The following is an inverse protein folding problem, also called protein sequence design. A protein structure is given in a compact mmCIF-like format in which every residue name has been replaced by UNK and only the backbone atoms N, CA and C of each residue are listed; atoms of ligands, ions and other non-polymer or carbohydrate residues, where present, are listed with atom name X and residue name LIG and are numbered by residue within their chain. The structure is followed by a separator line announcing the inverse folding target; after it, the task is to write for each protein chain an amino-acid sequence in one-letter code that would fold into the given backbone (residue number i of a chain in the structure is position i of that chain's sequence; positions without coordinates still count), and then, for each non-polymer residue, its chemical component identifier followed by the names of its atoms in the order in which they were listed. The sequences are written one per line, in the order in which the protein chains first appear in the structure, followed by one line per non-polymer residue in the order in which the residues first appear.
data_IF_194015085200
#
_entry.id   IF_194015085200
#
_cell.length_a   1.000
_cell.length_b   1.000
_cell.length_c   1.000
_cell.angle_alpha   90.00
_cell.angle_beta   90.00
_cell.angle_gamma   90.00
#
_symmetry.space_group_name_H-M   'P 1'
#
loop_
_entity.id
_entity.type
_entity.pdbx_description
1 polymer ?
#
# COMPACT_ATOMS: atom_id res chain seq x y z
N UNK A 1 -24.01 10.19 -7.25
CA UNK A 1 -22.64 11.19 -6.94
C UNK A 1 -21.59 10.28 -7.13
N UNK A 2 -20.60 10.57 -8.37
CA UNK A 2 -19.88 9.80 -8.46
C UNK A 2 -18.76 9.37 -6.88
N UNK A 3 -18.47 8.32 -6.56
CA UNK A 3 -17.78 7.95 -5.70
C UNK A 3 -16.23 7.84 -5.89
N UNK A 4 -16.26 8.54 -7.24
CA UNK A 4 -14.71 9.08 -8.51
C UNK A 4 -13.26 9.64 -7.79
N UNK A 5 -12.11 9.31 -7.73
CA UNK A 5 -10.91 9.87 -7.28
C UNK A 5 -11.15 10.84 -8.54
N UNK A 6 -10.97 12.25 -8.32
CA UNK A 6 -10.68 13.56 -9.25
C UNK A 6 -9.19 13.14 -10.01
N UNK A 7 -9.28 13.78 -11.11
CA UNK A 7 -8.15 14.02 -11.88
C UNK A 7 -7.60 15.84 -11.47
N UNK A 8 -7.65 15.43 -9.80
CA UNK A 8 -6.57 16.91 -9.57
C UNK A 8 -6.00 16.32 -8.12
N UNK A 9 -4.92 17.39 -8.13
CA UNK A 9 -3.71 17.17 -7.06
C UNK A 9 -4.06 18.01 -6.33
N UNK A 10 -4.32 18.40 -4.71
CA UNK A 10 -3.72 19.34 -3.45
C UNK A 10 -2.19 19.68 -3.68
N UNK A 11 -2.26 20.57 -3.58
CA UNK A 11 -0.73 20.84 -3.21
C UNK A 11 0.00 22.08 -2.60
N UNK A 12 0.91 21.56 -1.00
CA UNK A 12 0.80 22.46 0.16
C UNK A 12 1.92 22.96 0.09
N UNK A 13 3.00 23.27 -0.51
CA UNK A 13 4.11 23.39 -0.23
C UNK A 13 4.69 24.54 -0.63
N UNK A 14 6.06 25.07 0.49
CA UNK A 14 7.20 26.14 0.29
C UNK A 14 8.29 25.78 -0.84
N UNK A 15 8.45 24.65 -1.38
CA UNK A 15 8.99 24.18 -2.28
C UNK A 15 8.98 24.17 -4.07
N UNK A 16 8.92 25.40 -4.69
CA UNK A 16 9.21 25.74 -5.73
C UNK A 16 9.52 24.79 -7.10
N UNK A 17 10.46 24.32 -6.74
CA UNK A 17 11.13 23.31 -7.80
C UNK A 17 10.72 21.87 -7.33
N UNK A 18 9.70 21.47 -6.74
CA UNK A 18 8.53 20.47 -6.27
C UNK A 18 7.50 20.27 -6.68
N UNK A 19 6.96 21.69 -6.70
CA UNK A 19 5.77 22.31 -7.57
C UNK A 19 6.27 21.56 -8.80
N UNK A 20 7.04 22.52 -9.42
CA UNK A 20 7.06 22.34 -10.35
C UNK A 20 7.43 20.80 -11.15
N UNK A 21 8.37 20.02 -10.29
CA UNK A 21 8.70 18.77 -10.34
C UNK A 21 6.91 17.80 -10.59
N UNK A 22 6.28 17.60 -10.00
CA UNK A 22 5.03 17.66 -9.28
C UNK A 22 4.19 17.92 -11.17
N UNK A 23 4.15 19.45 -11.36
CA UNK A 23 3.35 19.65 -12.29
C UNK A 23 4.37 19.35 -14.01
N UNK A 24 5.30 18.64 -13.96
CA UNK A 24 6.09 18.49 -14.94
C UNK A 24 5.65 16.53 -15.47
N UNK A 25 5.05 16.08 -14.19
CA UNK A 25 4.84 14.60 -13.85
C UNK A 25 3.43 14.58 -13.94
N UNK A 26 2.44 15.22 -13.25
CA UNK A 26 1.07 15.03 -13.29
C UNK A 26 0.27 14.97 -14.41
N UNK A 27 1.13 15.57 -15.68
CA UNK A 27 0.68 15.59 -17.23
C UNK A 27 0.29 14.58 -18.04
N UNK A 28 1.53 13.41 -17.88
CA UNK A 28 1.89 12.12 -18.31
C UNK A 28 0.81 11.09 -17.38
N UNK A 29 0.15 11.47 -16.36
CA UNK A 29 -0.76 10.73 -15.99
C UNK A 29 -2.38 11.11 -15.82
N UNK A 30 -2.72 12.31 -16.35
CA UNK A 30 -3.85 12.94 -16.95
C UNK A 30 -4.44 13.20 -14.86
N UNK A 31 -3.67 13.97 -14.38
CA UNK A 31 -3.85 14.31 -13.17
C UNK A 31 -3.21 16.04 -13.40
N UNK A 32 -4.21 17.11 -12.69
CA UNK A 32 -4.11 18.96 -12.67
C UNK A 32 -3.66 19.14 -11.30
N UNK A 33 -3.01 19.85 -11.22
CA UNK A 33 -2.95 21.04 -9.69
C UNK A 33 -4.37 21.06 -9.80
N UNK A 34 -4.75 21.42 -8.45
CA UNK A 34 -5.92 22.42 -8.28
C UNK A 34 -6.02 23.73 -8.42
N UNK A 35 -6.80 24.77 -9.00
CA UNK A 35 -6.13 25.61 -8.79
C UNK A 35 -7.57 26.68 -8.70
N UNK A 36 -8.39 26.13 -8.59
CA UNK A 36 -10.09 26.65 -8.55
C UNK A 36 -10.91 27.17 -7.65
N UNK A 37 -10.12 27.44 -6.64
CA UNK A 37 -10.36 27.81 -5.20
C UNK A 37 -9.54 28.60 -4.58
N UNK A 38 -10.29 29.30 -3.62
CA UNK A 38 -9.15 30.43 -2.99
C UNK A 38 -8.28 30.07 -1.72
N UNK A 39 -8.63 28.97 -0.73
CA UNK A 39 -7.70 28.56 0.03
C UNK A 39 -7.14 27.53 0.02
N UNK A 40 -7.70 26.17 -1.12
CA UNK A 40 -7.18 25.10 -1.62
C UNK A 40 -6.01 24.90 -2.72
N UNK A 41 -5.77 26.07 -3.40
CA UNK A 41 -4.95 26.11 -4.29
C UNK A 41 -3.66 26.10 -4.40
N UNK A 42 -3.34 26.41 -3.17
CA UNK A 42 -1.65 26.56 -3.10
C UNK A 42 -1.77 27.26 -1.39
N UNK A 43 -0.36 26.40 -1.32
CA UNK A 43 0.22 27.15 0.20
C UNK A 43 -0.04 28.53 0.71
N UNK A 44 0.25 29.56 -0.21
CA UNK A 44 0.10 31.32 -0.24
C UNK A 44 -1.05 31.17 0.28
N UNK A 45 -2.46 30.85 -0.75
CA UNK A 45 -3.53 30.67 -0.41
C UNK A 45 -4.36 30.13 0.37
N UNK A 46 -3.83 29.39 1.31
CA UNK A 46 -3.69 28.83 2.61
C UNK A 46 -3.59 29.71 3.84
N UNK A 47 -2.57 30.02 3.57
CA UNK A 47 -1.62 31.06 4.50
C UNK A 47 -2.36 32.17 4.54
N UNK A 48 -2.57 32.75 3.79
CA UNK A 48 -3.25 34.21 3.13
C UNK A 48 -5.00 34.12 4.27
N UNK A 49 -5.66 32.80 4.12
CA UNK A 49 -7.21 32.59 4.58
C UNK A 49 -6.41 32.67 5.76
N UNK A 50 -5.87 32.21 6.53
CA UNK A 50 -5.24 31.45 7.99
C UNK A 50 -5.27 33.06 8.75
N UNK A 51 -4.79 33.73 8.13
CA UNK A 51 -4.19 34.70 8.56
C UNK A 51 -5.09 36.02 8.80
N UNK A 52 -6.40 36.02 7.74
CA UNK A 52 -7.68 36.25 7.50
C UNK A 52 -8.38 36.11 8.79
N UNK A 53 -8.96 34.66 9.47
CA UNK A 53 -9.91 34.31 9.98
C UNK A 53 -8.82 33.95 11.05
N UNK A 54 -7.58 33.58 11.79
CA UNK A 54 -7.26 33.44 12.44
C UNK A 54 -7.01 32.12 12.85
N UNK A 55 -7.43 31.45 12.12
CA UNK A 55 -7.91 30.28 12.41
C UNK A 55 -7.62 29.07 11.42
N UNK A 56 -7.47 28.02 11.28
CA UNK A 56 -7.88 26.88 10.54
C UNK A 56 -9.46 25.94 10.57
N UNK A 57 -10.01 26.54 11.20
CA UNK A 57 -11.66 25.39 11.18
C UNK A 57 -12.02 25.54 10.02
N UNK A 58 -12.14 26.37 9.09
CA UNK A 58 -12.39 26.42 7.77
C UNK A 58 -11.78 25.21 6.32
N UNK A 59 -10.54 24.64 6.61
CA UNK A 59 -9.69 23.49 6.20
C UNK A 59 -10.97 22.19 6.11
N UNK A 60 -11.60 22.13 7.24
CA UNK A 60 -12.59 20.69 7.01
C UNK A 60 -13.65 21.01 5.50
N UNK A 61 -14.34 21.94 6.01
CA UNK A 61 -15.50 22.72 5.51
C UNK A 61 -14.73 22.32 3.61
N UNK A 62 -14.20 23.19 3.30
CA UNK A 62 -13.25 23.90 2.75
C UNK A 62 -12.86 22.14 1.56
N UNK A 63 -12.00 21.10 2.27
CA UNK A 63 -11.89 19.85 1.62
C UNK A 63 -12.91 19.23 1.45
N UNK A 64 -13.84 19.55 2.38
CA UNK A 64 -15.47 18.39 1.54
C UNK A 64 -16.06 19.33 0.91
N UNK A 65 -16.04 20.42 0.44
CA UNK A 65 -16.23 21.35 -0.61
C UNK A 65 -15.74 20.75 -2.00
N UNK A 66 -14.54 20.68 -1.92
CA UNK A 66 -13.93 20.16 -2.82
C UNK A 66 -14.13 19.27 -2.89
N UNK A 67 -14.32 17.97 -2.89
CA UNK A 67 -14.68 16.45 -2.56
C UNK A 67 -15.85 16.47 -3.36
N UNK A 68 -17.06 17.60 -2.70
CA UNK A 68 -18.29 17.31 -2.76
C UNK A 68 -18.24 17.99 -4.59
N UNK A 69 -17.37 19.31 -5.10
CA UNK A 69 -17.37 19.58 -6.39
C UNK A 69 -16.38 18.93 -7.69
N UNK A 70 -15.69 18.18 -7.05
CA UNK A 70 -14.36 17.47 -7.95
C UNK A 70 -14.25 15.98 -7.69
N UNK A 71 -14.59 15.50 -6.66
CA UNK A 71 -14.72 13.75 -5.85
C UNK A 71 -13.14 14.32 -4.95
N UNK A 72 -12.73 13.23 -5.28
CA UNK A 72 -11.56 12.96 -3.68
C UNK A 72 -9.88 13.17 -4.71
N UNK A 73 -9.38 14.06 -4.43
CA UNK A 73 -8.17 14.50 -4.91
C UNK A 73 -7.08 13.22 -5.10
N UNK A 74 -6.94 13.10 -6.90
CA UNK A 74 -5.46 11.83 -7.24
C UNK A 74 -4.48 11.66 -6.16
N UNK A 75 -4.09 13.09 -5.58
CA UNK A 75 -2.87 12.74 -4.55
C UNK A 75 -3.05 14.42 -3.69
N UNK A 76 -2.66 14.22 -2.44
CA UNK A 76 -2.25 15.77 -1.54
C UNK A 76 -1.10 15.53 -1.41
N UNK A 77 -0.82 16.57 -2.10
CA UNK A 77 1.70 16.53 -1.69
C UNK A 77 0.98 18.17 -0.71
N UNK A 78 1.76 17.80 0.57
CA UNK A 78 1.94 18.25 1.34
C UNK A 78 3.39 18.45 2.69
N UNK A 79 3.77 19.36 2.93
CA UNK A 79 4.75 19.73 3.88
C UNK A 79 4.30 19.74 5.19
N UNK A 80 5.27 18.63 5.70
CA UNK A 80 4.97 17.93 7.52
C UNK A 80 4.87 19.25 8.04
N UNK A 81 5.85 20.06 7.87
CA UNK A 81 5.92 21.11 8.96
C UNK A 81 5.55 22.61 8.10
N UNK A 82 3.98 23.11 8.17
CA UNK A 82 4.06 24.54 7.72
C UNK A 82 4.54 25.45 8.88
N UNK A 83 4.51 26.68 8.63
CA UNK A 83 4.42 27.87 9.39
C UNK A 83 2.91 28.64 9.24
N UNK A 84 1.70 28.55 9.86
CA UNK A 84 0.66 28.60 9.67
C UNK A 84 0.44 30.49 10.03
N UNK A 85 1.57 30.91 10.64
CA UNK A 85 0.88 32.57 11.12
C UNK A 85 0.32 32.66 12.53
N UNK A 86 0.52 31.79 12.88
CA UNK A 86 -0.39 31.50 14.17
C UNK A 86 0.40 31.50 15.32
N UNK A 87 -0.02 32.01 16.34
CA UNK A 87 1.09 32.28 18.09
C UNK A 87 1.08 31.01 18.41
N UNK A 88 0.29 29.84 18.28
CA UNK A 88 0.06 29.06 19.01
C UNK A 88 0.13 28.15 18.25
N UNK A 89 1.31 27.81 17.33
CA UNK A 89 1.60 26.83 16.19
C UNK A 89 2.81 26.51 16.33
N UNK A 90 3.77 26.01 17.47
CA UNK A 90 4.62 25.79 18.39
C UNK A 90 5.94 24.58 17.32
N UNK A 91 4.66 23.42 17.10
CA UNK A 91 5.48 22.86 16.18
C UNK A 91 5.58 23.01 14.61
N UNK A 92 4.72 23.70 14.06
CA UNK A 92 4.47 23.93 12.43
C UNK A 92 3.39 22.93 12.19
N UNK A 93 3.00 22.14 13.02
CA UNK A 93 2.31 20.64 12.32
C UNK A 93 0.67 20.91 11.79
N UNK A 94 0.50 22.04 12.40
CA UNK A 94 -1.23 22.22 13.02
C UNK A 94 -1.86 22.12 11.69
N UNK A 95 -0.83 22.45 10.57
CA UNK A 95 -1.90 22.51 9.35
C UNK A 95 -2.10 21.15 8.98
N UNK A 96 -0.96 20.61 8.74
CA UNK A 96 -0.95 18.94 8.49
C UNK A 96 -1.61 17.97 9.44
N UNK A 97 -1.98 18.19 10.85
CA UNK A 97 -2.76 17.90 11.34
C UNK A 97 -3.97 17.58 11.52
N UNK A 98 -4.57 19.11 11.01
CA UNK A 98 -5.95 19.38 11.16
C UNK A 98 -6.40 18.48 9.30
N UNK A 99 -5.55 19.04 8.55
CA UNK A 99 -5.51 18.31 7.22
C UNK A 99 -5.90 16.49 7.61
N UNK A 100 -5.05 15.89 7.92
CA UNK A 100 -5.13 14.87 8.11
C UNK A 100 -6.73 14.12 8.83
N UNK A 101 -6.62 14.94 10.02
CA UNK A 101 -7.57 15.11 10.79
C UNK A 101 -9.48 15.09 9.78
N UNK A 102 -9.41 16.02 8.88
CA UNK A 102 -10.29 16.44 8.03
C UNK A 102 -10.82 15.11 7.07
N UNK A 103 -9.23 14.32 6.41
CA UNK A 103 -9.53 13.41 6.09
C UNK A 103 -10.41 12.00 6.89
N UNK A 104 -9.71 12.01 8.09
CA UNK A 104 -10.57 10.74 8.65
C UNK A 104 -11.84 11.00 8.97
N UNK A 105 -12.22 11.89 9.49
CA UNK A 105 -13.78 12.16 9.68
C UNK A 105 -14.83 12.47 8.43
N UNK A 106 -14.15 12.68 7.18
CA UNK A 106 -14.68 12.60 6.02
C UNK A 106 -15.02 10.92 5.74
N UNK A 107 -13.79 10.33 5.29
CA UNK A 107 -13.93 8.98 5.54
C UNK A 107 -14.66 7.99 5.73
N UNK A 108 -14.80 8.64 7.60
CA UNK A 108 -16.16 8.04 8.41
C UNK A 108 -18.08 8.31 7.18
N UNK A 109 -17.86 8.72 6.37
CA UNK A 109 -19.14 8.83 5.61
C UNK A 109 -19.48 7.61 4.39
N UNK A 110 -20.55 7.12 4.77
CA UNK A 110 -21.23 5.87 3.69
C UNK A 110 -20.65 6.37 2.35
N UNK A 111 -21.12 7.28 2.31
CA UNK A 111 -20.29 7.43 0.57
C UNK A 111 -19.24 7.99 0.35
N UNK A 112 -17.92 7.61 1.36
CA UNK A 112 -16.49 7.82 1.05
C UNK A 112 -16.05 6.52 1.61
N UNK A 113 -16.21 5.57 2.42
CA UNK A 113 -15.93 4.75 2.95
C UNK A 113 -14.74 4.15 2.41
N UNK A 114 -14.46 3.63 0.54
CA UNK A 114 -14.06 3.04 0.12
C UNK A 114 -13.02 3.75 -0.34
N UNK A 115 -12.81 5.00 -0.50
CA UNK A 115 -11.64 5.81 -0.95
C UNK A 115 -10.62 5.65 0.35
N UNK A 116 -9.34 5.63 -0.76
CA UNK A 116 -7.68 6.12 0.36
C UNK A 116 -7.64 7.46 0.00
N UNK A 117 -7.20 8.10 0.99
CA UNK A 117 -6.11 9.41 1.49
C UNK A 117 -4.72 8.69 0.84
N UNK A 118 -4.12 9.14 -0.57
CA UNK A 118 -3.17 9.27 -1.10
C UNK A 118 -2.55 10.51 -0.34
N UNK A 119 -1.19 10.57 0.15
CA UNK A 119 -0.51 11.45 0.56
C UNK A 119 0.79 11.58 0.46
N UNK A 120 1.68 12.51 -0.23
CA UNK A 120 2.84 12.99 -0.11
C UNK A 120 3.46 13.80 0.66
N UNK A 121 4.35 13.76 1.41
CA UNK A 121 4.65 14.08 2.75
C UNK A 121 6.08 14.68 2.62
N UNK A 122 6.24 15.78 2.64
CA UNK A 122 7.50 16.84 2.10
C UNK A 122 8.12 16.76 3.35
N UNK A 123 9.40 16.86 3.49
CA UNK A 123 10.23 17.17 4.88
C UNK A 123 11.43 17.41 4.15
N UNK A 124 12.36 18.85 5.15
CA UNK A 124 13.43 18.76 4.92
C UNK A 124 14.40 17.60 5.69
N UNK A 125 15.64 17.43 5.44
CA UNK A 125 16.92 16.47 5.43
C UNK A 125 16.79 16.13 6.91
N UNK A 126 16.76 17.29 7.86
CA UNK A 126 17.08 17.18 9.45
C UNK A 126 15.75 16.25 9.78
N UNK A 127 14.70 16.85 9.73
CA UNK A 127 13.21 16.16 9.57
C UNK A 127 13.12 15.14 9.02
N UNK A 128 13.59 14.99 8.23
CA UNK A 128 13.46 13.48 7.55
C UNK A 128 14.42 12.12 7.84
N UNK A 129 15.61 12.41 8.40
CA UNK A 129 16.76 11.51 9.11
C UNK A 129 15.91 11.23 10.54
N UNK A 130 15.28 12.41 11.59
CA UNK A 130 14.37 12.00 12.76
C UNK A 130 13.53 11.35 12.45
N UNK A 131 12.47 11.50 11.48
CA UNK A 131 11.22 11.01 11.36
C UNK A 131 10.55 9.75 9.81
N UNK A 132 12.12 9.37 9.57
CA UNK A 132 11.86 8.57 8.26
C UNK A 132 11.34 7.03 8.87
N UNK A 133 12.36 6.36 9.49
CA UNK A 133 11.95 5.06 10.12
C UNK A 133 10.73 5.02 11.11
N UNK A 134 10.38 6.56 11.78
CA UNK A 134 9.01 6.69 12.66
C UNK A 134 8.27 6.60 11.63
N UNK A 135 8.03 7.13 10.35
CA UNK A 135 7.01 7.35 9.63
C UNK A 135 6.76 6.19 8.71
N UNK A 136 7.96 5.23 8.66
CA UNK A 136 7.35 3.98 8.12
C UNK A 136 6.44 3.14 8.97
N UNK A 137 6.16 3.43 10.11
CA UNK A 137 4.84 2.63 10.95
C UNK A 137 3.69 3.53 11.52
N UNK A 138 2.77 3.22 10.30
CA UNK A 138 1.29 4.48 10.12
C UNK A 138 0.66 4.90 11.88
N UNK A 139 1.21 4.05 12.35
CA UNK A 139 0.34 4.22 14.37
C UNK A 139 1.12 5.51 14.81
N UNK A 140 2.41 5.83 14.21
CA UNK A 140 2.92 6.87 14.81
C UNK A 140 2.81 8.43 14.00
N UNK A 141 1.89 8.16 12.69
CA UNK A 141 1.36 9.33 12.39
C UNK A 141 0.58 9.36 12.68
N UNK A 142 -0.33 8.87 13.50
CA UNK A 142 -1.31 9.01 13.81
C UNK A 142 -1.76 9.29 14.96
N UNK A 143 -0.39 9.09 15.94
CA UNK A 143 -0.13 9.75 17.14
C UNK A 143 0.38 11.03 17.51
N UNK A 144 0.36 11.03 16.01
CA UNK A 144 0.46 13.37 16.07
C UNK A 144 -0.86 13.66 16.63
N UNK A 145 -2.11 12.69 15.92
CA UNK A 145 -3.47 13.14 15.98
C UNK A 145 -3.92 13.14 17.89
N UNK A 146 -4.23 14.15 18.46
CA UNK A 146 -5.63 14.49 18.98
C UNK A 146 -5.71 15.41 19.24
N UNK A 147 -7.10 14.95 19.93
CA UNK A 147 -8.60 16.18 19.77
C UNK A 147 -9.21 16.38 21.51
N UNK A 148 -10.15 16.80 21.00
CA UNK A 148 -10.76 17.02 22.59
C UNK A 148 -12.10 16.23 22.43
N UNK A 149 -12.50 15.93 21.14
CA UNK A 149 -13.54 14.67 20.88
C UNK A 149 -12.80 13.00 21.12
N UNK A 150 -13.72 12.50 22.34
CA UNK A 150 -13.68 11.09 22.32
C UNK A 150 -13.80 10.34 21.21
N UNK A 151 -15.23 10.50 20.63
CA UNK A 151 -15.29 10.13 19.61
C UNK A 151 -14.83 9.37 18.36
N UNK A 152 -14.00 10.68 18.22
CA UNK A 152 -12.90 10.96 17.43
C UNK A 152 -11.64 10.33 17.41
N UNK A 153 -11.16 10.78 18.96
CA UNK A 153 -10.09 9.98 19.17
C UNK A 153 -10.24 8.42 19.21
N UNK A 154 -11.37 7.84 19.18
CA UNK A 154 -11.75 6.35 19.29
C UNK A 154 -11.49 5.82 17.74
N UNK A 155 -12.11 6.85 16.86
CA UNK A 155 -11.75 6.35 15.46
C UNK A 155 -10.25 6.64 15.28
N UNK A 156 -9.59 7.55 15.56
CA UNK A 156 -8.13 7.68 15.16
C UNK A 156 -7.61 6.54 16.49
N UNK A 157 -7.61 5.96 17.40
CA UNK A 157 -6.75 4.62 18.16
C UNK A 157 -7.82 3.67 17.43
N UNK A 158 -8.44 3.22 16.39
CA UNK A 158 -8.96 2.75 15.71
C UNK A 158 -7.76 2.25 14.34
N UNK A 159 -7.14 3.48 14.09
CA UNK A 159 -6.29 3.19 12.82
C UNK A 159 -4.82 3.08 13.53
N UNK A 160 -4.45 3.20 14.58
CA UNK A 160 -3.26 3.21 15.75
C UNK A 160 -3.15 1.67 15.46
N UNK A 161 -4.21 0.77 15.99
CA UNK A 161 -4.22 -0.22 16.34
C UNK A 161 -4.75 -1.45 15.41
N UNK A 162 -5.18 -0.56 13.87
CA UNK A 162 -5.25 -1.70 13.26
C UNK A 162 -4.40 -1.24 12.00
N UNK A 163 -3.29 -1.73 11.94
CA UNK A 163 -2.23 -1.28 10.57
C UNK A 163 -3.31 -1.95 9.22
N UNK A 164 -3.88 -2.77 9.11
CA UNK A 164 -4.63 -3.42 8.05
C UNK A 164 -5.66 -2.15 7.54
N UNK A 165 -6.20 -1.52 8.41
CA UNK A 165 -7.79 -0.82 8.19
C UNK A 165 -6.59 0.52 7.78
N UNK A 166 -5.79 0.65 8.69
CA UNK A 166 -5.01 2.22 8.33
C UNK A 166 -4.33 1.46 6.80
N UNK A 167 -3.75 0.88 6.04
CA UNK A 167 -3.24 0.53 5.64
C UNK A 167 -4.15 0.39 3.53
N UNK A 168 -5.46 0.05 4.27
CA UNK A 168 -6.67 0.19 3.19
C UNK A 168 -7.20 2.09 2.78
N UNK A 169 -6.94 2.64 4.01
CA UNK A 169 -7.38 3.97 3.95
C UNK A 169 -6.45 5.30 3.51
N UNK A 170 -5.21 4.92 3.96
CA UNK A 170 -3.80 5.88 3.72
C UNK A 170 -2.94 5.33 2.54
N UNK A 171 -2.93 5.83 1.90
CA UNK A 171 -1.53 5.60 1.16
C UNK A 171 -0.36 6.65 1.34
N UNK A 172 0.77 6.74 2.02
CA UNK A 172 1.28 7.60 2.33
C UNK A 172 3.29 7.42 1.81
N UNK A 173 3.51 8.82 1.18
CA UNK A 173 4.99 8.45 0.87
C UNK A 173 5.55 9.51 1.68
N UNK A 174 7.10 9.36 1.90
CA UNK A 174 7.70 10.58 3.10
C UNK A 174 8.39 10.67 2.18
N UNK A 175 9.30 11.86 1.68
CA UNK A 175 10.52 12.21 1.34
C UNK A 175 11.48 13.09 1.48
N UNK A 176 12.49 13.24 1.66
CA UNK A 176 13.19 14.63 1.65
C UNK A 176 13.45 15.42 0.72
N UNK A 177 13.23 16.38 0.93
CA UNK A 177 12.76 17.47 -0.21
C UNK A 177 13.73 18.42 -1.14
N UNK A 178 15.12 18.12 0.37
CA UNK A 178 16.42 18.53 -0.25
C UNK A 178 17.38 17.58 -0.83
N UNK A 179 16.68 16.15 -1.53
CA UNK A 179 17.48 15.23 -1.89
C UNK A 179 17.82 15.29 -3.19
N UNK A 180 18.21 14.92 -4.21
CA UNK A 180 18.71 15.03 -5.77
C UNK A 180 17.41 14.93 -6.42
N UNK A 181 16.59 16.16 -7.01
CA UNK A 181 15.64 15.89 -8.02
C UNK A 181 15.01 15.03 -8.94
N UNK A 182 16.37 13.80 -9.29
CA UNK A 182 16.35 13.03 -9.87
C UNK A 182 16.07 11.45 -8.79
N UNK A 183 16.13 11.28 -7.87
CA UNK A 183 15.63 10.67 -7.07
C UNK A 183 13.89 10.94 -6.39
N UNK A 184 13.80 11.88 -6.24
CA UNK A 184 12.40 12.53 -5.80
C UNK A 184 11.55 12.53 -7.09
N UNK A 185 11.84 12.48 -8.31
CA UNK A 185 11.09 12.46 -9.30
C UNK A 185 11.08 11.00 -9.73
N UNK A 186 11.63 9.90 -8.98
CA UNK A 186 11.89 8.36 -8.96
C UNK A 186 10.26 7.77 -8.50
N UNK A 187 11.18 8.28 -6.93
CA UNK A 187 9.95 8.05 -5.45
C UNK A 187 8.96 8.27 -5.97
N UNK A 188 8.47 9.49 -6.42
CA UNK A 188 7.30 9.79 -7.18
C UNK A 188 6.65 8.69 -8.07
N UNK A 189 7.46 8.92 -9.13
CA UNK A 189 6.83 7.87 -10.01
C UNK A 189 6.34 6.35 -9.49
N UNK A 190 6.89 6.08 -8.52
CA UNK A 190 6.70 4.82 -8.20
C UNK A 190 5.27 5.10 -7.37
N UNK A 191 5.32 5.96 -5.72
CA UNK A 191 4.11 6.36 -5.70
C UNK A 191 2.62 6.51 -6.46
N UNK A 192 2.90 7.37 -7.85
CA UNK A 192 1.85 7.26 -8.43
C UNK A 192 1.38 5.90 -9.26
N UNK A 193 2.70 4.75 -9.48
CA UNK A 193 1.58 3.72 -10.21
C UNK A 193 1.39 3.13 -9.11
N UNK A 194 1.81 2.93 -7.79
CA UNK A 194 1.30 2.17 -7.02
C UNK A 194 0.14 2.64 -6.75
N UNK A 195 -0.39 3.92 -6.48
CA UNK A 195 -2.06 4.67 -6.43
C UNK A 195 -2.99 3.81 -7.87
N UNK A 196 -2.01 4.13 -8.69
CA UNK A 196 -3.29 3.32 -10.14
C UNK A 196 -3.19 2.23 -10.06
N UNK A 197 -2.33 1.63 -9.07
CA UNK A 197 -2.15 -0.41 -9.54
C UNK A 197 -3.58 -0.45 -8.52
N UNK A 198 -3.47 0.26 -7.59
CA UNK A 198 -4.70 0.06 -6.39
C UNK A 198 -6.03 0.15 -6.96
N UNK A 199 -6.17 1.69 -7.08
CA UNK A 199 -7.28 1.92 -7.62
C UNK A 199 -7.87 0.72 -9.14
N UNK A 200 -6.91 0.71 -10.08
CA UNK A 200 -7.17 -0.35 -10.94
C UNK A 200 -7.94 -1.70 -10.44
N UNK A 201 -7.23 -1.98 -9.10
CA UNK A 201 -7.88 -3.42 -8.47
C UNK A 201 -8.74 -3.27 -7.84
N UNK A 202 -9.43 -2.20 -6.93
CA UNK A 202 -10.27 -1.81 -6.60
C UNK A 202 -11.76 -1.31 -7.28
N UNK A 203 -11.58 -0.72 -8.74
CA UNK A 203 -12.36 -0.78 -9.29
C UNK A 203 -12.95 -2.12 -10.13
N UNK A 204 -11.87 -3.14 -10.45
CA UNK A 204 -12.19 -4.42 -10.98
C UNK A 204 -13.28 -5.15 -10.00
N UNK A 205 -12.69 -4.88 -8.36
CA UNK A 205 -13.32 -5.64 -7.40
C UNK A 205 -14.82 -5.19 -6.93
N UNK A 206 -15.17 -3.90 -7.43
CA UNK A 206 -16.41 -3.15 -7.50
C UNK A 206 -17.43 -3.65 -8.51
N UNK A 207 -16.44 -3.52 -9.47
CA UNK A 207 -17.18 -3.65 -11.38
C UNK A 207 -17.43 -5.48 -11.44
N UNK A 208 -17.06 -6.34 -10.59
CA UNK A 208 -17.41 -7.59 -10.44
C UNK A 208 -18.81 -7.53 -10.24
N UNK A 209 -19.36 -7.63 -11.05
CA UNK A 209 -21.11 -8.56 -10.12
C UNK A 209 -20.25 -9.71 -9.76
N UNK A 210 -21.34 -10.23 -8.44
CA UNK A 210 -21.25 -11.31 -7.66
C UNK A 210 -21.75 -12.08 -8.81
N UNK A 211 -20.63 -12.74 -10.16
CA UNK A 211 -21.08 -13.91 -10.79
C UNK A 211 -20.99 -15.24 -9.59
N UNK A 212 -21.75 -15.72 -9.41
CA UNK A 212 -22.34 -16.86 -8.17
C UNK A 212 -20.92 -18.48 -8.39
N UNK A 213 -20.23 -17.93 -7.46
CA UNK A 213 -20.55 -19.75 -6.06
C UNK A 213 -19.26 -19.90 -6.15
N UNK A 214 -19.16 -19.10 -4.60
CA UNK A 214 -18.65 -20.04 -3.21
C UNK A 214 -18.93 -18.97 -2.32
N UNK A 215 -19.95 -18.93 -1.34
CA UNK A 215 -19.35 -18.89 0.22
C UNK A 215 -18.77 -17.08 0.82
N UNK A 216 -19.55 -16.84 1.75
CA UNK A 216 -18.78 -15.40 2.51
C UNK A 216 -18.22 -16.12 3.62
N UNK A 217 -17.27 -15.09 3.85
CA UNK A 217 -16.39 -14.70 4.39
C UNK A 217 -14.34 -15.25 3.86
N UNK A 218 -14.21 -14.22 2.59
CA UNK A 218 -12.30 -14.45 2.67
C UNK A 218 -11.74 -13.36 3.19
N UNK A 219 -12.50 -12.01 3.29
CA UNK A 219 -11.86 -10.61 3.57
C UNK A 219 -11.38 -9.91 4.95
N UNK A 220 -11.16 -11.49 6.04
CA UNK A 220 -10.85 -11.51 7.26
C UNK A 220 -9.86 -12.64 7.48
N UNK A 221 -9.17 -13.54 6.27
CA UNK A 221 -8.47 -14.42 6.28
C UNK A 221 -6.99 -14.18 6.08
N UNK A 222 -6.68 -14.83 7.50
CA UNK A 222 -4.84 -14.61 7.60
C UNK A 222 -4.56 -14.76 6.44
N UNK A 223 -2.99 -14.51 6.21
CA UNK A 223 -2.30 -14.71 4.68
C UNK A 223 -1.63 -16.25 4.94
N UNK A 224 -1.44 -16.65 3.83
CA UNK A 224 -0.77 -17.61 4.19
C UNK A 224 0.58 -18.01 4.59
N UNK A 225 1.61 -19.19 5.19
CA UNK A 225 2.40 -18.83 5.76
C UNK A 225 3.48 -19.29 4.47
N UNK A 226 4.85 -18.66 4.38
CA UNK A 226 5.56 -19.78 3.72
C UNK A 226 6.72 -20.01 4.57
N UNK A 227 6.97 -21.33 3.92
CA UNK A 227 7.56 -22.38 4.57
C UNK A 227 9.10 -23.17 3.43
N UNK A 228 9.82 -23.15 4.40
CA UNK A 228 11.30 -24.03 3.76
C UNK A 228 12.04 -24.68 4.58
N UNK A 229 12.57 -26.00 4.20
CA UNK A 229 13.12 -26.71 4.84
C UNK A 229 14.34 -27.06 4.21
N UNK A 230 15.44 -27.21 4.69
CA UNK A 230 17.16 -27.54 4.13
C UNK A 230 17.89 -28.42 5.40
N UNK A 231 17.74 -29.56 5.45
CA UNK A 231 18.81 -30.25 6.42
C UNK A 231 17.49 -30.19 7.41
N UNK A 232 18.09 -29.36 8.80
CA UNK A 232 17.71 -29.20 10.00
C UNK A 232 17.32 -28.07 10.82
N UNK A 233 17.27 -27.39 9.21
CA UNK A 233 16.96 -25.44 9.21
C UNK A 233 15.77 -25.64 8.90
N UNK A 234 14.58 -24.89 9.30
CA UNK A 234 13.10 -24.77 8.65
C UNK A 234 13.26 -22.90 9.42
N UNK A 235 12.66 -22.68 8.26
CA UNK A 235 12.30 -21.10 7.97
C UNK A 235 10.76 -21.08 7.73
N UNK A 236 10.16 -19.75 8.32
CA UNK A 236 8.24 -19.39 8.15
C UNK A 236 8.41 -17.83 8.01
N UNK A 237 7.72 -17.57 7.16
CA UNK A 237 7.36 -16.00 6.52
C UNK A 237 9.01 -15.24 6.54
N UNK A 238 9.93 -15.28 6.08
CA UNK A 238 11.05 -15.01 5.92
C UNK A 238 11.98 -15.17 7.72
N UNK A 239 11.86 -15.52 8.77
CA UNK A 239 12.70 -15.57 9.89
C UNK A 239 12.83 -17.82 9.62
N UNK A 240 13.94 -17.22 11.03
CA UNK A 240 14.50 -18.99 10.90
C UNK A 240 13.44 -19.02 12.15
N UNK A 241 12.48 -20.09 12.15
CA UNK A 241 11.93 -21.13 13.55
C UNK A 241 12.79 -22.20 14.16
N UNK A 242 12.67 -21.71 15.20
CA UNK A 242 13.14 -23.07 16.49
C UNK A 242 12.62 -24.40 16.29
N UNK A 243 11.04 -24.57 15.66
CA UNK A 243 10.38 -25.70 15.52
C UNK A 243 10.08 -26.05 14.73
N UNK A 244 10.32 -27.88 14.18
CA UNK A 244 10.09 -28.21 12.94
C UNK A 244 8.59 -28.98 13.02
N UNK A 245 7.24 -28.70 12.57
CA UNK A 245 6.15 -29.27 12.62
C UNK A 245 6.37 -30.33 11.80
N UNK A 246 6.88 -31.61 12.58
CA UNK A 246 6.99 -32.71 11.50
C UNK A 246 5.91 -33.59 10.51
N UNK A 247 4.66 -32.65 11.46
CA UNK A 247 3.02 -32.85 10.39
C UNK A 247 3.08 -32.17 9.16
N UNK A 248 3.90 -31.16 8.95
CA UNK A 248 3.85 -30.55 7.65
C UNK A 248 4.28 -30.87 6.40
N UNK A 249 5.64 -32.19 7.12
CA UNK A 249 5.90 -33.12 5.93
C UNK A 249 6.11 -32.46 4.51
N UNK A 250 7.38 -31.50 5.21
CA UNK A 250 7.81 -30.76 3.93
C UNK A 250 8.98 -31.42 3.18
N UNK A 251 8.91 -31.46 1.88
CA UNK A 251 9.83 -31.62 0.83
C UNK A 251 11.43 -30.61 1.02
N UNK A 252 12.48 -30.93 1.40
CA UNK A 252 13.27 -30.46 1.38
C UNK A 252 14.16 -29.55 0.16
N UNK A 253 14.73 -28.09 0.25
CA UNK A 253 14.32 -27.32 -0.57
C UNK A 253 13.48 -26.88 -1.49
N UNK A 254 12.20 -27.30 -0.92
CA UNK A 254 10.77 -27.08 -1.55
C UNK A 254 10.16 -25.91 -0.86
N UNK A 255 9.86 -24.61 -1.21
CA UNK A 255 8.83 -23.70 -0.88
C UNK A 255 7.37 -24.02 -0.46
N UNK A 256 6.88 -24.50 0.36
CA UNK A 256 5.61 -24.48 1.07
C UNK A 256 5.04 -22.97 0.68
N UNK A 257 3.22 -22.97 0.37
CA UNK A 257 2.87 -21.83 0.37
C UNK A 257 0.96 -22.29 1.44
N UNK A 258 1.33 -22.22 2.72
CA UNK A 258 0.10 -23.11 3.65
C UNK A 258 -0.58 -22.17 3.57
N UNK A 259 -2.10 -22.43 3.58
CA UNK A 259 -3.03 -21.02 4.05
C UNK A 259 -3.94 -20.48 2.85
N UNK A 260 -3.93 -19.16 3.10
CA UNK A 260 -5.03 -18.01 2.29
C UNK A 260 -3.89 -17.55 1.13
N UNK A 261 -3.64 -18.05 0.68
CA UNK A 261 -3.10 -17.50 -0.74
C UNK A 261 -3.87 -16.90 -2.33
N UNK A 262 -4.63 -15.72 -1.60
CA UNK A 262 -5.85 -15.28 -2.54
C UNK A 262 -5.75 -13.91 -2.98
N UNK A 263 -6.73 -13.27 -3.77
CA UNK A 263 -7.00 -12.17 -4.43
C UNK A 263 -6.12 -10.86 -3.07
N UNK A 264 -7.11 -11.14 -1.76
CA UNK A 264 -7.00 -10.04 -0.53
C UNK A 264 -5.54 -10.41 -0.09
N UNK A 265 -4.78 -12.09 -0.15
CA UNK A 265 -3.86 -11.69 0.92
C UNK A 265 -2.23 -11.99 0.18
N UNK A 266 -2.51 -11.97 -1.32
CA UNK A 266 -1.43 -12.38 -2.15
C UNK A 266 -0.22 -11.18 -2.17
N UNK A 267 -0.58 -9.98 -1.43
CA UNK A 267 0.42 -9.14 -0.99
C UNK A 267 1.19 -9.72 0.01
N UNK A 268 0.77 -9.85 1.05
CA UNK A 268 1.76 -10.31 2.25
C UNK A 268 2.48 -12.10 2.01
N UNK A 269 1.29 -12.84 1.01
CA UNK A 269 1.89 -13.76 1.12
C UNK A 269 3.26 -13.72 -0.11
N UNK A 270 3.17 -12.70 -1.40
CA UNK A 270 4.56 -12.51 -1.97
C UNK A 270 5.41 -11.83 -1.20
N UNK A 271 5.05 -11.13 -0.26
CA UNK A 271 6.24 -10.20 0.44
C UNK A 271 7.34 -11.36 1.59
N UNK A 272 6.37 -12.44 1.94
CA UNK A 272 7.06 -13.31 2.97
C UNK A 272 7.66 -13.90 1.69
N UNK A 273 7.22 -14.67 1.00
CA UNK A 273 8.17 -15.66 -0.33
C UNK A 273 9.25 -14.96 -0.68
N UNK A 274 9.43 -13.70 -1.19
CA UNK A 274 10.40 -12.47 -1.43
C UNK A 274 11.19 -12.49 -0.25
N UNK A 275 11.09 -12.24 0.85
CA UNK A 275 11.67 -12.51 2.26
C UNK A 275 12.54 -13.36 2.17
N UNK A 276 11.79 -14.58 2.08
CA UNK A 276 12.68 -15.85 2.18
C UNK A 276 13.13 -16.41 1.48
N UNK A 277 13.26 -16.24 -0.18
CA UNK A 277 14.19 -15.63 -1.54
C UNK A 277 15.39 -14.90 -1.50
N UNK A 278 15.13 -13.79 -0.94
CA UNK A 278 16.03 -13.09 -0.96
C UNK A 278 17.02 -13.19 0.19
N UNK A 279 16.69 -13.06 1.75
CA UNK A 279 17.29 -12.66 2.62
C UNK A 279 18.29 -14.33 3.25
N UNK A 280 17.79 -15.25 2.62
CA UNK A 280 18.25 -17.01 2.52
C UNK A 280 18.66 -17.11 3.95
N UNK A 281 19.36 -18.36 4.49
CA UNK A 281 19.96 -18.43 5.50
C UNK A 281 21.06 -17.79 5.93
N UNK A 282 21.23 -17.36 6.01
CA UNK A 282 22.23 -16.13 6.45
C UNK A 282 23.37 -16.48 5.72
N UNK A 283 24.78 -16.83 6.34
CA UNK A 283 25.67 -17.65 5.49
C UNK A 283 25.50 -19.05 5.04
N UNK A 284 24.52 -19.96 5.41
CA UNK A 284 24.73 -21.21 5.47
C UNK A 284 23.61 -21.80 4.07
N UNK A 285 22.95 -21.30 3.43
CA UNK A 285 22.00 -21.68 2.46
C UNK A 285 21.44 -20.21 1.22
N UNK A 286 21.82 -20.10 0.49
CA UNK A 286 21.25 -19.01 -0.16
C UNK A 286 20.77 -19.56 -1.83
N UNK A 287 19.58 -19.12 -2.08
CA UNK A 287 19.64 -19.69 -3.38
C UNK A 287 19.68 -18.36 -4.44
N UNK A 288 20.68 -18.92 -5.11
CA UNK A 288 21.47 -18.27 -6.05
C UNK A 288 20.65 -18.21 -7.64
N UNK A 289 21.10 -17.50 -8.52
CA UNK A 289 20.66 -17.31 -9.43
C UNK A 289 20.05 -18.41 -10.52
N UNK A 290 21.68 -19.50 -10.40
CA UNK A 290 21.59 -20.68 -10.90
C UNK A 290 20.60 -21.72 -10.24
N UNK A 291 19.69 -21.65 -9.86
CA UNK A 291 19.12 -22.87 -8.91
C UNK A 291 17.79 -22.52 -9.78
N UNK A 292 16.87 -24.07 -8.98
CA UNK A 292 15.58 -24.48 -9.83
C UNK A 292 14.97 -24.14 -8.08
N UNK A 293 13.81 -23.45 -8.48
CA UNK A 293 12.69 -22.89 -7.23
C UNK A 293 11.46 -23.75 -7.57
N UNK A 294 11.49 -24.74 -6.51
CA UNK A 294 10.17 -25.17 -6.72
C UNK A 294 8.89 -24.77 -5.69
N UNK A 295 8.22 -23.99 -5.52
CA UNK A 295 7.23 -23.43 -5.12
C UNK A 295 5.95 -24.81 -4.81
N UNK A 296 5.83 -25.18 -3.73
CA UNK A 296 4.56 -26.15 -3.77
C UNK A 296 3.33 -25.09 -2.70
N UNK A 297 2.16 -25.76 -3.69
CA UNK A 297 1.11 -25.17 -3.34
C UNK A 297 0.02 -25.90 -2.56
N UNK A 298 -0.22 -26.75 -1.71
CA UNK A 298 -0.78 -27.76 -0.86
C UNK A 298 -1.97 -27.67 -0.82
N UNK A 299 -2.61 -29.04 -0.87
CA UNK A 299 -4.42 -29.02 -1.08
C UNK A 299 -4.92 -28.29 -0.11
N UNK A 300 -4.74 -27.96 1.48
CA UNK A 300 -5.16 -27.52 2.34
C UNK A 300 -5.15 -26.00 2.27
N UNK A 301 -4.08 -25.48 1.32
CA UNK A 301 -4.21 -24.01 0.72
C UNK A 301 -5.77 -23.60 -0.06
N UNK A 302 -6.18 -22.04 0.52
CA UNK A 302 -7.01 -21.82 -0.05
C UNK A 302 -6.57 -20.56 -1.47
N UNK A 303 -6.58 -21.21 -2.55
CA UNK A 303 -6.77 -20.33 -3.82
C UNK A 303 -7.75 -19.77 -4.56
N UNK A 304 -7.84 -18.82 -5.04
CA UNK A 304 -8.97 -17.97 -6.13
C UNK A 304 -8.03 -18.05 -7.58
N UNK A 305 -8.91 -17.39 -8.38
CA UNK A 305 -8.68 -17.20 -10.11
C UNK A 305 -7.26 -16.00 -10.28
N UNK A 306 -7.42 -15.58 -9.11
CA UNK A 306 -6.00 -14.60 -9.30
C UNK A 306 -4.49 -14.98 -8.99
N UNK A 307 -4.74 -16.11 -8.71
CA UNK A 307 -3.59 -16.69 -7.93
C UNK A 307 -2.36 -17.03 -8.62
N UNK A 308 -2.88 -17.54 -10.25
CA UNK A 308 -2.10 -17.67 -11.33
C UNK A 308 -1.15 -16.39 -11.97
N UNK A 309 -2.06 -15.34 -11.89
CA UNK A 309 -1.62 -14.35 -12.66
C UNK A 309 -0.58 -13.44 -11.70
N UNK A 310 -0.83 -13.70 -10.41
CA UNK A 310 0.29 -13.12 -9.03
C UNK A 310 1.34 -14.23 -8.95
N UNK A 311 1.25 -15.54 -9.53
CA UNK A 311 2.79 -16.23 -9.23
C UNK A 311 3.42 -15.89 -10.75
N UNK A 312 2.32 -15.62 -12.49
CA UNK A 312 3.20 -15.33 -13.54
C UNK A 312 3.74 -14.09 -13.31
N UNK A 313 3.11 -12.93 -12.84
CA UNK A 313 4.22 -11.95 -12.29
C UNK A 313 4.85 -11.62 -11.60
N UNK A 314 5.09 -12.78 -9.59
CA UNK A 314 6.01 -13.12 -9.86
C UNK A 314 8.04 -13.35 -10.46
N UNK A 315 7.58 -14.55 -10.95
CA UNK A 315 8.01 -15.21 -12.05
C UNK A 315 8.73 -14.01 -13.01
N UNK A 316 8.18 -13.38 -13.88
CA UNK A 316 8.65 -12.46 -14.55
C UNK A 316 9.31 -11.40 -14.11
N UNK A 317 9.00 -10.73 -12.97
CA UNK A 317 9.72 -9.65 -12.29
C UNK A 317 10.28 -10.08 -11.42
N UNK A 318 10.58 -10.89 -10.57
CA UNK A 318 11.84 -11.38 -9.54
C UNK A 318 12.20 -12.61 -9.39
N UNK A 319 11.53 -13.80 -10.18
CA UNK A 319 12.57 -14.97 -10.20
C UNK A 319 12.70 -14.96 -11.80
N UNK A 320 13.17 -14.38 -12.28
CA UNK A 320 13.55 -14.13 -14.23
C UNK A 320 15.13 -14.86 -14.26
N UNK A 321 15.79 -13.98 -13.27
CA UNK A 321 17.34 -14.37 -12.64
C UNK A 321 17.39 -16.11 -12.63
N UNK A 322 16.54 -16.83 -11.96
CA UNK A 322 16.64 -18.13 -11.69
C UNK A 322 16.48 -19.49 -12.51
N UNK A 323 17.31 -20.57 -12.41
CA UNK A 323 17.02 -21.09 -14.30
C UNK A 323 15.98 -21.67 -14.37
N UNK A 324 15.15 -21.76 -13.60
CA UNK A 324 13.36 -22.44 -13.34
C UNK A 324 12.81 -22.32 -12.30
N UNK A 325 11.65 -22.15 -12.75
CA UNK A 325 10.96 -22.31 -11.03
C UNK A 325 9.67 -23.07 -11.91
N UNK A 326 9.25 -24.29 -10.80
CA UNK A 326 8.08 -25.20 -10.71
C UNK A 326 7.23 -25.12 -9.48
N UNK A 327 5.70 -25.21 -9.84
CA UNK A 327 4.62 -24.90 -9.18
C UNK A 327 4.26 -26.15 -9.09
N UNK A 328 4.25 -26.59 -7.68
CA UNK A 328 3.81 -28.03 -7.88
C UNK A 328 1.93 -27.54 -7.24
N UNK A 329 1.09 -28.85 -7.70
CA UNK A 329 -0.10 -28.17 -6.69
C UNK A 329 -0.90 -29.89 -7.52
N UNK A 330 -2.00 -29.80 -6.51
CA UNK A 330 -3.03 -30.78 -6.84
C UNK A 330 -4.19 -30.86 -7.72
N UNK A 331 -4.90 -31.55 -8.08
CA UNK A 331 -5.58 -31.38 -9.44
C UNK A 331 -6.49 -30.28 -9.21
N UNK A 332 -7.40 -30.11 -8.14
CA UNK A 332 -8.24 -29.84 -7.57
C UNK A 332 -7.66 -27.98 -7.85
N UNK A 333 -6.64 -27.28 -7.53
CA UNK A 333 -6.19 -26.56 -7.42
C UNK A 333 -5.83 -25.85 -9.03
N UNK A 334 -5.07 -27.14 -9.53
CA UNK A 334 -5.28 -26.90 -10.76
C UNK A 334 -6.15 -26.41 -11.75
N UNK A 335 -7.68 -27.26 -11.84
CA UNK A 335 -8.58 -27.04 -12.36
C UNK A 335 -9.28 -25.36 -12.21
N UNK A 336 -8.86 -24.73 -10.90
CA UNK A 336 -9.36 -23.72 -10.63
C UNK A 336 -8.36 -22.66 -11.35
N UNK A 337 -7.07 -23.08 -11.54
CA UNK A 337 -5.90 -22.26 -11.69
C UNK A 337 -6.13 -21.89 -13.41
N UNK A 338 -6.48 -22.89 -14.05
CA UNK A 338 -7.29 -22.98 -15.61
C UNK A 338 -8.33 -21.83 -15.87
N UNK A 339 -8.78 -21.74 -15.18
CA UNK A 339 -9.83 -20.94 -15.01
C UNK A 339 -9.51 -18.99 -14.94
N UNK A 340 -7.90 -19.01 -14.54
CA UNK A 340 -7.50 -17.61 -14.65
C UNK A 340 -6.78 -17.36 -16.12
N UNK A 341 -7.29 -16.03 -16.62
CA UNK A 341 -6.58 -15.27 -17.37
C UNK A 341 -5.54 -15.40 -17.27
N UNK A 342 -4.80 -15.91 -16.24
CA UNK A 342 -2.92 -15.73 -16.34
C UNK A 342 -2.33 -17.12 -16.23
N UNK A 343 -3.29 -17.97 -16.24
CA UNK A 343 -2.74 -19.39 -16.45
C UNK A 343 -1.92 -19.91 -17.39
N UNK A 344 -2.34 -19.48 -18.24
CA UNK A 344 -1.17 -19.47 -19.62
C UNK A 344 0.16 -18.95 -19.71
N UNK A 345 0.46 -18.27 -19.01
CA UNK A 345 1.80 -17.91 -18.75
C UNK A 345 2.38 -18.51 -17.65
N UNK A 346 1.95 -19.57 -16.80
CA UNK A 346 2.56 -20.64 -15.91
C UNK A 346 1.85 -21.61 -16.19
N UNK A 347 1.59 -22.20 -16.84
CA UNK A 347 0.77 -23.21 -17.62
C UNK A 347 2.70 -23.84 -17.77
N UNK A 348 3.40 -23.99 -17.98
CA UNK A 348 4.82 -24.83 -18.15
C UNK A 348 5.49 -24.93 -17.39
N UNK A 349 4.90 -24.05 -16.28
CA UNK A 349 5.88 -24.12 -14.84
C UNK A 349 5.40 -25.18 -14.21
N UNK A 350 3.48 -25.48 -14.10
CA UNK A 350 2.84 -26.13 -12.85
C UNK A 350 2.58 -27.64 -13.55
N UNK A 351 3.45 -28.06 -12.22
CA UNK A 351 3.16 -29.77 -12.13
C UNK A 351 1.99 -29.98 -10.89
N UNK A 352 1.53 -30.85 -11.75
CA UNK A 352 0.47 -31.63 -10.93
C UNK A 352 0.91 -33.12 -10.17
N UNK A 353 0.79 -33.07 -8.94
CA UNK A 353 1.18 -34.18 -8.28
C UNK A 353 -0.24 -35.04 -7.51
N UNK A 354 0.24 -35.81 -7.57
CA UNK A 354 -0.79 -36.97 -6.64
C UNK A 354 -0.76 -37.16 -6.01
N UNK A 355 -1.36 -36.42 -4.46
CA UNK A 355 -0.83 -36.70 -2.74
C UNK A 355 -2.59 -37.63 -2.53
#
# INVERSE_FOLDING_TARGET
MSNTISNKAMIFTDYDNLFSLAAGIMPAINVVPYTDGESLSSLSCLKKRIISEKNISFLKKDILAFIQNNGYPFITIIDMKIDSGLDNDHDRMRIFKTFLLSYIIIMQSEQYKNISCNLLILMNKNEFIQFKESLKHPQNIMSLLKTNDERLNSIINEYKVNNEKFKKNFNILVTDAEQELSLIRSEFILFINMIKAKEKLKNKLMNEKPTSSAGPKISAAEPADVALRTGKLYFRNGSPASVYDEKLNLTEKEIYISGNFTSYTRLDVIERLMSLIKAGFGNDFILRKGDTITINIPKESVIDSTTPITIAQLISKELNDYKSVRIKTNAVHYQLMQQSQGFSMIQRNVIIHED
#
